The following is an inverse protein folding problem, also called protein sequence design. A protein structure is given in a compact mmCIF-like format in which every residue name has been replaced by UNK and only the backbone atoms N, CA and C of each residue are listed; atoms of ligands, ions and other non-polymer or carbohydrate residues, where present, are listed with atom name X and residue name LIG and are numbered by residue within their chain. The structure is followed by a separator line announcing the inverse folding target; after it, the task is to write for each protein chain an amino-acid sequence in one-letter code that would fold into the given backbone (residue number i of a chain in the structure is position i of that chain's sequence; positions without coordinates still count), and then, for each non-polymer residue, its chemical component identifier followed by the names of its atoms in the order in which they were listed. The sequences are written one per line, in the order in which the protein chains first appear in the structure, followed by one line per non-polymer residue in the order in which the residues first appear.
data_IF_368300318016
#
_entry.id   IF_368300318016
#
_cell.length_a   1.000
_cell.length_b   1.000
_cell.length_c   1.000
_cell.angle_alpha   90.00
_cell.angle_beta   90.00
_cell.angle_gamma   90.00
#
_symmetry.space_group_name_H-M   'P 1'
#
loop_
_entity.id
_entity.type
_entity.pdbx_description
1 polymer ?
#
# COMPACT_ATOMS: atom_id res chain seq x y z
N UNK A 1 -65.79 41.81 1.26
CA UNK A 1 -64.53 41.61 2.30
C UNK A 1 -64.27 40.41 1.43
N UNK A 2 -62.61 40.83 0.48
CA UNK A 2 -62.00 39.62 -0.03
C UNK A 2 -61.08 38.96 0.37
N UNK A 3 -61.04 37.90 0.82
CA UNK A 3 -59.75 37.38 1.98
C UNK A 3 -58.56 36.96 0.45
N UNK A 4 -57.68 37.72 0.96
CA UNK A 4 -56.28 37.08 0.09
C UNK A 4 -55.34 35.97 0.52
N UNK A 5 -55.78 34.53 -0.26
CA UNK A 5 -55.04 33.29 0.03
C UNK A 5 -53.66 33.56 -0.66
N UNK A 6 -52.40 33.95 -0.03
CA UNK A 6 -51.07 34.08 0.20
C UNK A 6 -50.76 32.48 0.04
N UNK A 7 -50.39 32.23 -0.80
CA UNK A 7 -49.94 30.89 -1.42
C UNK A 7 -48.13 30.89 -1.21
N UNK A 8 -47.65 30.60 -0.51
CA UNK A 8 -46.38 30.36 0.14
C UNK A 8 -45.88 28.97 -0.08
N UNK A 9 -45.23 29.25 -1.58
CA UNK A 9 -44.74 28.24 -2.07
C UNK A 9 -43.11 27.84 -1.26
N UNK A 10 -42.83 26.82 -0.41
CA UNK A 10 -41.66 26.39 0.01
C UNK A 10 -41.23 25.68 -0.95
N UNK A 11 -39.95 26.77 -1.75
CA UNK A 11 -38.60 25.79 -2.61
C UNK A 11 -38.13 25.41 -1.49
N UNK A 12 -38.20 24.10 -2.01
CA UNK A 12 -37.29 22.84 -1.04
C UNK A 12 -35.64 23.01 -2.01
N UNK A 13 -34.86 23.77 -1.42
CA UNK A 13 -33.72 23.93 -2.16
C UNK A 13 -33.00 22.47 -1.81
N UNK A 14 -32.46 22.01 -3.19
CA UNK A 14 -31.58 20.65 -2.57
C UNK A 14 -30.38 20.88 -1.94
N UNK A 15 -30.52 20.07 -0.01
CA UNK A 15 -29.35 20.33 0.48
C UNK A 15 -27.80 19.79 -1.05
N UNK A 16 -27.35 20.81 -0.89
CA UNK A 16 -25.58 20.68 -1.83
C UNK A 16 -24.70 19.67 -0.45
N UNK A 17 -24.91 18.33 -0.85
CA UNK A 17 -24.29 17.51 0.09
C UNK A 17 -22.90 17.44 -0.58
N UNK A 18 -22.09 18.63 0.24
CA UNK A 18 -20.53 18.14 -0.10
C UNK A 18 -20.00 16.80 0.40
N UNK A 19 -19.51 16.10 -0.94
CA UNK A 19 -18.94 15.14 -0.64
C UNK A 19 -18.04 14.81 -0.07
N UNK A 20 -17.75 13.80 1.51
CA UNK A 20 -17.09 14.24 2.25
C UNK A 20 -15.96 13.97 1.77
N UNK A 21 -14.62 14.55 1.83
CA UNK A 21 -13.35 13.64 1.01
C UNK A 21 -12.30 13.09 1.77
N UNK A 22 -12.07 11.90 1.47
CA UNK A 22 -11.15 10.77 1.79
C UNK A 22 -9.64 11.17 1.94
N UNK A 23 -9.12 11.03 2.85
CA UNK A 23 -7.66 11.23 2.78
C UNK A 23 -6.95 9.60 2.43
N UNK A 24 -6.14 9.61 1.86
CA UNK A 24 -5.75 8.09 1.65
C UNK A 24 -4.46 8.46 1.79
N UNK A 25 -3.98 7.53 3.23
CA UNK A 25 -2.62 7.60 3.68
C UNK A 25 -1.77 6.42 2.84
N UNK A 26 -0.28 6.02 2.15
CA UNK A 26 0.65 5.61 2.18
C UNK A 26 1.75 5.33 2.93
N UNK A 27 3.09 5.09 2.42
CA UNK A 27 4.32 5.61 2.47
C UNK A 27 5.08 4.63 1.05
N UNK A 28 6.05 5.83 1.21
CA UNK A 28 7.19 5.80 -0.24
C UNK A 28 7.30 3.69 -0.38
N UNK A 29 6.99 3.84 -1.49
CA UNK A 29 7.40 2.01 -1.60
C UNK A 29 8.15 2.00 -3.54
N UNK A 30 8.62 2.54 -4.18
CA UNK A 30 8.76 2.92 -5.17
C UNK A 30 9.47 1.25 -5.67
N UNK A 31 8.92 0.83 -6.95
CA UNK A 31 8.53 1.91 -8.28
C UNK A 31 6.58 1.85 -8.04
N UNK A 32 5.67 1.06 -6.59
CA UNK A 32 4.54 1.07 -6.59
C UNK A 32 4.00 2.76 -5.97
N UNK A 33 4.80 3.30 -5.20
CA UNK A 33 4.68 4.48 -4.82
C UNK A 33 5.82 5.54 -4.76
N UNK A 34 5.50 6.47 -5.44
CA UNK A 34 6.32 7.08 -5.70
C UNK A 34 6.39 8.98 -4.94
N UNK A 35 7.19 9.63 -4.52
CA UNK A 35 7.28 10.83 -4.26
C UNK A 35 8.38 11.54 -4.98
N UNK A 36 8.01 12.44 -5.86
CA UNK A 36 8.52 13.57 -6.72
C UNK A 36 8.65 14.69 -6.20
N UNK A 37 8.91 15.14 -4.96
CA UNK A 37 8.82 16.56 -4.62
C UNK A 37 7.44 16.74 -4.88
N UNK A 38 6.53 16.21 -4.08
CA UNK A 38 5.36 16.05 -3.57
C UNK A 38 4.43 15.56 -4.97
N UNK A 39 4.92 15.36 -5.96
CA UNK A 39 4.19 15.25 -6.98
C UNK A 39 3.88 13.05 -6.80
N UNK A 40 2.68 12.37 -6.23
CA UNK A 40 2.82 11.17 -5.76
C UNK A 40 2.58 10.86 -7.70
N UNK A 41 2.86 9.34 -7.37
CA UNK A 41 3.09 8.56 -8.56
C UNK A 41 3.36 7.41 -8.11
N UNK A 42 3.26 6.27 -9.37
CA UNK A 42 3.65 4.78 -8.75
C UNK A 42 2.31 3.99 -9.40
N UNK A 43 2.77 2.86 -9.43
CA UNK A 43 1.63 2.00 -10.15
C UNK A 43 0.91 1.59 -9.25
N UNK A 44 0.96 1.88 -7.88
CA UNK A 44 -0.08 1.48 -7.06
C UNK A 44 -0.76 2.65 -7.09
N UNK A 45 -0.03 3.79 -6.63
CA UNK A 45 -0.68 5.09 -6.54
C UNK A 45 -1.58 5.53 -7.98
N UNK A 46 -1.51 4.91 -9.54
CA UNK A 46 -1.87 5.41 -10.46
C UNK A 46 -3.25 4.83 -10.27
N UNK A 47 -3.30 3.29 -10.05
CA UNK A 47 -4.36 2.39 -9.71
C UNK A 47 -5.61 2.92 -8.98
N UNK A 48 -4.90 3.48 -7.71
CA UNK A 48 -6.25 4.09 -6.41
C UNK A 48 -6.42 5.26 -6.91
N UNK A 49 -5.99 6.17 -7.77
CA UNK A 49 -6.07 6.97 -8.13
C UNK A 49 -7.65 6.71 -9.23
N UNK A 50 -7.15 5.56 -10.03
CA UNK A 50 -8.20 5.54 -11.05
C UNK A 50 -9.51 5.11 -10.39
N UNK A 51 -9.50 4.12 -9.34
CA UNK A 51 -10.34 3.57 -8.72
C UNK A 51 -11.32 4.83 -7.79
N UNK A 52 -10.61 5.95 -7.45
CA UNK A 52 -11.29 7.15 -7.01
C UNK A 52 -12.17 8.16 -7.92
N UNK A 53 -11.33 7.97 -9.10
CA UNK A 53 -12.01 8.68 -10.36
C UNK A 53 -13.00 8.61 -10.42
N UNK A 54 -12.94 7.18 -11.09
CA UNK A 54 -14.35 6.24 -11.48
C UNK A 54 -15.08 5.86 -10.23
N UNK A 55 -15.11 6.16 -9.42
CA UNK A 55 -16.21 6.22 -8.20
C UNK A 55 -16.69 7.67 -8.18
N UNK A 56 -16.07 8.74 -8.56
CA UNK A 56 -16.63 10.33 -7.91
C UNK A 56 -16.61 10.27 -6.74
N UNK A 57 -15.94 9.61 -5.85
CA UNK A 57 -15.43 10.50 -4.08
C UNK A 57 -14.44 11.23 -4.58
N UNK A 58 -14.53 12.22 -3.74
CA UNK A 58 -13.45 13.70 -3.72
C UNK A 58 -12.05 12.77 -2.70
N UNK A 59 -10.76 12.93 -3.09
CA UNK A 59 -9.83 12.31 -2.39
C UNK A 59 -7.98 13.16 -2.35
N UNK A 60 -7.46 13.03 -1.38
CA UNK A 60 -6.10 13.36 -1.80
C UNK A 60 -5.57 12.42 -0.82
N UNK A 61 -4.20 12.12 -1.65
CA UNK A 61 -3.48 11.27 -1.01
C UNK A 61 -2.11 12.07 -0.42
N UNK A 62 -2.08 11.32 1.19
CA UNK A 62 -0.60 11.82 1.76
C UNK A 62 0.29 10.64 2.10
N UNK A 63 1.33 11.03 2.02
CA UNK A 63 2.45 10.06 2.43
C UNK A 63 2.87 10.37 3.81
N UNK A 64 3.32 9.20 4.33
CA UNK A 64 3.91 9.19 5.70
C UNK A 64 4.68 7.82 6.19
N UNK A 65 5.20 7.74 6.72
CA UNK A 65 5.82 6.30 7.24
C UNK A 65 4.62 5.50 7.84
N UNK A 66 5.01 4.45 6.71
CA UNK A 66 4.17 2.94 6.57
C UNK A 66 3.54 2.59 8.28
N UNK A 67 3.97 2.52 8.76
CA UNK A 67 3.79 1.89 10.37
C UNK A 67 2.80 3.48 11.26
N UNK A 68 2.77 4.62 10.84
CA UNK A 68 2.16 5.92 10.73
C UNK A 68 0.73 5.63 10.02
N UNK A 69 0.99 5.62 8.14
CA UNK A 69 -0.50 4.97 8.26
C UNK A 69 -1.13 4.55 8.64
N UNK A 70 -0.84 2.97 8.89
CA UNK A 70 -1.95 1.56 9.47
C UNK A 70 -2.18 2.70 10.87
N UNK A 71 -1.50 3.50 11.83
CA UNK A 71 -2.25 3.93 13.15
C UNK A 71 -3.18 4.72 12.93
N UNK A 72 -3.14 5.67 11.78
CA UNK A 72 -4.14 6.92 11.08
C UNK A 72 -5.28 5.94 10.82
N UNK A 73 -5.47 5.16 10.29
CA UNK A 73 -6.14 4.52 9.59
C UNK A 73 -7.05 3.31 10.24
N UNK A 74 -6.07 2.93 11.21
CA UNK A 74 -6.89 1.70 12.19
C UNK A 74 -7.49 3.01 13.27
N UNK A 75 -7.32 3.90 13.33
CA UNK A 75 -8.26 4.61 14.60
C UNK A 75 -9.76 5.08 14.29
N UNK A 76 -10.46 4.54 14.90
CA UNK A 76 -11.65 4.55 14.91
C UNK A 76 -12.27 5.81 15.25
N UNK A 77 -11.35 6.38 15.94
CA UNK A 77 -12.09 8.23 16.14
C UNK A 77 -11.94 8.91 14.65
N UNK A 78 -10.85 8.79 13.90
CA UNK A 78 -10.42 8.90 12.31
C UNK A 78 -11.80 8.76 11.21
N UNK A 79 -12.65 9.20 11.04
CA UNK A 79 -13.40 8.96 9.90
C UNK A 79 -12.72 9.79 8.41
N UNK A 80 -13.37 8.59 7.43
CA UNK A 80 -13.48 9.33 6.17
C UNK A 80 -11.17 8.89 5.53
N UNK A 81 -11.10 7.99 6.36
CA UNK A 81 -9.34 8.01 5.89
C UNK A 81 -9.51 6.58 5.05
N UNK A 82 -8.67 6.51 4.57
CA UNK A 82 -8.26 4.97 3.48
C UNK A 82 -6.72 5.18 3.92
N UNK A 83 -5.93 3.76 3.53
CA UNK A 83 -5.07 3.10 2.89
C UNK A 83 -5.04 1.99 1.90
N UNK A 84 -3.85 2.08 1.13
CA UNK A 84 -3.29 0.82 0.34
C UNK A 84 -2.28 0.38 0.24
N UNK A 85 -1.84 -0.58 -0.54
CA UNK A 85 -0.40 -1.09 -0.39
C UNK A 85 -0.62 -2.44 0.57
N UNK A 86 -2.12 -2.33 1.21
CA UNK A 86 -2.22 -3.30 2.70
C UNK A 86 -2.09 -4.39 2.22
N UNK A 87 -1.66 -5.39 2.32
CA UNK A 87 -1.57 -6.83 2.84
C UNK A 87 -2.79 -7.37 3.91
N UNK A 88 -3.40 -7.93 3.42
CA UNK A 88 -4.80 -8.64 4.25
C UNK A 88 -4.61 -9.71 5.21
N UNK A 89 -4.25 -10.28 6.13
CA UNK A 89 -4.46 -11.33 7.43
C UNK A 89 -5.63 -10.84 8.10
N UNK A 90 -5.83 -12.35 9.17
CA UNK A 90 -6.37 -12.07 10.58
C UNK A 90 -6.60 -10.86 11.50
N UNK A 91 -5.35 -10.45 11.54
CA UNK A 91 -4.70 -9.48 12.66
C UNK A 91 -5.61 -8.34 12.29
N UNK A 92 -5.51 -7.89 11.07
CA UNK A 92 -5.77 -6.56 10.40
C UNK A 92 -7.80 -6.80 9.69
N UNK A 93 -7.80 -8.23 10.07
CA UNK A 93 -9.24 -7.94 9.38
C UNK A 93 -10.11 -7.01 9.89
N UNK A 94 -10.21 -7.60 11.64
CA UNK A 94 -11.02 -6.27 12.41
C UNK A 94 -11.47 -5.02 12.22
N UNK A 95 -9.76 -4.30 11.55
CA UNK A 95 -9.29 -2.99 11.59
C UNK A 95 -9.64 -2.22 10.96
N UNK A 96 -10.27 -2.75 9.43
CA UNK A 96 -10.21 -2.27 8.26
C UNK A 96 -11.77 -2.57 7.29
N UNK A 97 -12.26 -1.65 6.64
CA UNK A 97 -13.58 -1.91 5.72
C UNK A 97 -12.55 -1.99 4.45
N UNK A 98 -12.86 -3.49 3.62
CA UNK A 98 -11.73 -3.81 2.49
C UNK A 98 -12.81 -3.53 1.28
N UNK A 99 -12.02 -2.75 0.48
CA UNK A 99 -12.40 -2.45 -0.60
C UNK A 99 -12.25 -3.56 -1.87
N UNK A 100 -10.77 -4.03 -1.79
CA UNK A 100 -10.59 -5.09 -2.72
C UNK A 100 -9.10 -5.06 -2.82
N UNK A 101 -8.62 -6.18 -3.90
CA UNK A 101 -7.10 -6.40 -4.04
C UNK A 101 -7.15 -6.01 -5.42
N UNK A 102 -6.20 -5.56 -5.64
CA UNK A 102 -6.13 -4.43 -6.93
C UNK A 102 -4.35 -5.05 -7.84
N UNK A 103 -3.57 -5.21 -6.79
CA UNK A 103 -2.44 -6.01 -7.43
C UNK A 103 -1.70 -6.77 -6.31
N UNK A 104 -0.99 -7.70 -6.65
CA UNK A 104 0.04 -8.92 -6.98
C UNK A 104 1.42 -8.46 -6.85
N UNK A 105 2.05 -8.78 -5.73
CA UNK A 105 3.06 -8.36 -5.21
C UNK A 105 4.27 -9.83 -5.31
N UNK A 106 4.81 -10.38 -5.88
CA UNK A 106 5.74 -11.32 -5.51
C UNK A 106 7.25 -10.76 -4.68
N UNK A 107 7.25 -11.26 -3.28
CA UNK A 107 7.88 -10.84 -2.09
C UNK A 107 9.23 -11.74 -1.66
N UNK A 108 10.21 -11.70 -2.47
CA UNK A 108 11.52 -12.59 -1.85
C UNK A 108 12.44 -12.42 -0.57
N UNK A 109 13.41 -13.50 -0.56
CA UNK A 109 14.43 -13.05 0.06
C UNK A 109 15.48 -12.59 -0.51
N UNK A 110 16.39 -11.42 -0.55
CA UNK A 110 16.72 -10.79 -1.45
C UNK A 110 18.31 -10.84 -1.14
N UNK A 111 19.79 -10.61 -1.78
CA UNK A 111 20.98 -10.61 -0.57
C UNK A 111 21.85 -9.87 -2.31
N UNK A 112 23.18 -9.57 -1.92
CA UNK A 112 24.28 -9.75 -3.22
C UNK A 112 24.70 -10.68 -3.45
N UNK A 113 25.02 -10.50 -4.63
CA UNK A 113 25.99 -11.35 -5.49
C UNK A 113 26.91 -11.86 -4.90
N UNK A 114 27.76 -12.76 -4.54
CA UNK A 114 29.01 -13.15 -3.99
C UNK A 114 29.12 -12.99 -2.51
N UNK A 115 28.23 -12.70 -1.90
CA UNK A 115 27.58 -12.55 -0.62
C UNK A 115 28.36 -13.86 -0.04
N UNK A 116 28.09 -14.71 -0.13
CA UNK A 116 28.12 -16.32 0.15
C UNK A 116 26.94 -16.58 0.99
N UNK A 117 25.63 -15.78 0.83
CA UNK A 117 24.12 -15.66 1.66
C UNK A 117 23.65 -16.94 0.75
N UNK A 118 23.08 -18.21 1.15
CA UNK A 118 22.22 -19.18 0.17
C UNK A 118 20.99 -19.49 1.38
N UNK A 119 20.06 -18.68 0.71
CA UNK A 119 18.52 -19.50 1.36
C UNK A 119 18.01 -19.93 0.66
N UNK A 120 17.83 -21.36 0.70
CA UNK A 120 16.49 -22.57 0.19
C UNK A 120 15.47 -22.78 1.12
N UNK A 121 15.23 -22.37 1.80
CA UNK A 121 14.18 -22.48 2.64
C UNK A 121 13.78 -21.35 3.93
N UNK A 122 12.54 -21.27 4.39
CA UNK A 122 12.40 -20.45 5.37
C UNK A 122 13.48 -20.06 6.77
N UNK A 123 14.03 -21.55 7.25
CA UNK A 123 15.15 -22.40 8.16
C UNK A 123 16.06 -21.43 8.06
N UNK A 124 16.91 -21.51 6.74
CA UNK A 124 18.09 -20.68 6.22
C UNK A 124 18.34 -19.15 6.77
N UNK A 125 16.97 -18.43 6.88
CA UNK A 125 17.40 -16.95 7.12
C UNK A 125 17.81 -16.70 8.98
N UNK A 126 17.57 -18.18 10.05
CA UNK A 126 18.23 -17.70 11.24
C UNK A 126 19.55 -17.37 11.08
N UNK A 127 20.10 -18.04 10.21
CA UNK A 127 21.28 -18.06 10.02
C UNK A 127 22.30 -16.18 9.85
N UNK A 128 21.03 -15.77 9.34
CA UNK A 128 21.63 -14.27 8.65
C UNK A 128 21.01 -12.78 9.42
N UNK A 129 21.99 -12.30 9.21
CA UNK A 129 20.86 -10.74 9.43
C UNK A 129 19.90 -10.47 8.65
N UNK A 130 18.76 -10.04 9.06
CA UNK A 130 17.92 -9.89 8.36
C UNK A 130 17.43 -8.26 8.32
N UNK A 131 17.39 -7.86 7.42
CA UNK A 131 16.62 -6.23 7.37
C UNK A 131 15.05 -6.07 6.87
N UNK A 132 14.34 -5.81 7.87
CA UNK A 132 13.02 -5.61 8.05
C UNK A 132 12.29 -4.75 8.15
N UNK A 133 11.22 -4.48 7.35
CA UNK A 133 10.14 -3.11 7.48
C UNK A 133 9.15 -3.20 8.50
N UNK A 134 9.12 -1.94 9.37
CA UNK A 134 8.23 -1.73 10.47
C UNK A 134 6.66 -2.06 10.17
N UNK A 135 6.12 -2.45 10.74
CA UNK A 135 4.55 -2.75 10.40
C UNK A 135 4.40 -3.86 9.20
N UNK A 136 5.31 -4.02 8.47
CA UNK A 136 5.41 -4.89 7.11
C UNK A 136 4.57 -6.24 7.19
N UNK A 137 3.77 -6.59 6.30
CA UNK A 137 2.73 -7.71 6.54
C UNK A 137 4.06 -8.90 6.86
N UNK A 138 4.84 -9.07 5.30
CA UNK A 138 6.15 -10.18 5.56
C UNK A 138 6.84 -10.31 7.03
N UNK A 139 7.34 -9.47 7.30
CA UNK A 139 7.89 -8.77 8.85
C UNK A 139 7.14 -9.33 10.18
N UNK A 140 5.66 -9.14 10.12
CA UNK A 140 4.75 -9.81 11.06
C UNK A 140 4.78 -10.91 10.88
N UNK A 141 4.35 -11.76 9.94
CA UNK A 141 4.54 -13.12 9.66
C UNK A 141 5.38 -14.12 9.69
N UNK A 142 6.62 -13.50 9.40
CA UNK A 142 7.72 -14.29 9.36
C UNK A 142 8.19 -14.01 10.89
N UNK A 143 7.82 -13.06 11.80
CA UNK A 143 8.64 -13.24 12.97
C UNK A 143 7.89 -14.10 13.75
N UNK A 144 6.29 -14.15 13.41
CA UNK A 144 5.13 -14.71 14.81
C UNK A 144 5.63 -16.02 14.05
N UNK A 145 6.39 -16.54 12.88
CA UNK A 145 6.39 -18.47 12.33
C UNK A 145 7.75 -18.76 13.17
N UNK A 146 8.66 -17.84 13.82
CA UNK A 146 10.27 -18.16 13.82
C UNK A 146 11.13 -18.14 13.16
N UNK A 147 10.85 -17.78 11.47
CA UNK A 147 11.93 -17.73 10.81
C UNK A 147 12.97 -16.58 10.89
N UNK A 148 12.81 -15.57 11.46
CA UNK A 148 13.52 -14.13 11.81
C UNK A 148 14.38 -15.08 12.79
N UNK A 149 16.02 -14.68 12.87
CA UNK A 149 16.74 -14.87 14.01
C UNK A 149 17.23 -13.35 14.29
N UNK A 150 18.26 -12.93 13.71
CA UNK A 150 19.01 -11.50 13.84
C UNK A 150 18.33 -10.62 12.74
N UNK A 151 17.93 -9.62 13.08
CA UNK A 151 17.39 -8.64 12.24
C UNK A 151 17.55 -7.14 12.79
N UNK A 152 17.49 -6.36 11.98
CA UNK A 152 17.61 -4.74 11.94
C UNK A 152 15.83 -4.28 11.18
N UNK A 153 15.68 -3.58 12.03
CA UNK A 153 14.34 -2.93 12.01
C UNK A 153 14.70 -1.26 11.10
N UNK A 154 13.49 -1.08 9.93
CA UNK A 154 14.15 0.32 9.53
C UNK A 154 12.41 0.71 9.08
N UNK A 155 12.25 2.03 8.43
CA UNK A 155 11.34 2.53 8.35
C UNK A 155 10.72 2.01 7.29
N UNK A 156 11.54 1.74 6.01
CA UNK A 156 11.17 1.90 4.29
C UNK A 156 12.04 0.71 3.79
N UNK A 157 11.70 0.47 2.39
CA UNK A 157 12.70 -0.65 1.58
C UNK A 157 14.18 0.32 1.31
N UNK A 158 14.15 1.80 1.33
CA UNK A 158 15.22 2.38 0.60
C UNK A 158 15.82 2.08 1.35
N UNK A 159 15.96 2.43 2.77
CA UNK A 159 16.95 2.14 3.86
C UNK A 159 17.55 0.67 4.16
N UNK A 160 16.55 -0.48 3.51
CA UNK A 160 16.95 -1.85 3.59
C UNK A 160 17.98 -1.97 2.85
N UNK A 161 17.78 -1.53 1.44
CA UNK A 161 18.49 -1.76 0.71
C UNK A 161 19.89 -1.31 0.42
N UNK A 162 19.88 0.47 0.98
CA UNK A 162 20.91 0.79 1.59
C UNK A 162 21.88 -0.14 2.75
N UNK A 163 21.51 -0.25 3.30
CA UNK A 163 22.08 -1.67 4.12
C UNK A 163 22.72 -2.64 3.36
N UNK A 164 21.35 -3.27 2.69
CA UNK A 164 22.36 -4.62 1.95
C UNK A 164 23.37 -3.80 1.46
N UNK A 165 23.74 -2.90 0.55
CA UNK A 165 24.52 -2.62 -0.16
C UNK A 165 25.79 -2.46 0.85
N UNK A 166 25.42 -1.81 1.76
CA UNK A 166 26.27 -1.17 3.11
C UNK A 166 27.06 -2.56 3.70
N UNK A 167 26.99 -3.77 3.69
CA UNK A 167 26.78 -5.01 4.08
C UNK A 167 26.41 -4.93 5.84
N UNK A 168 25.40 -4.13 6.15
CA UNK A 168 25.13 -4.25 7.48
C UNK A 168 23.99 -4.93 7.71
N UNK A 169 23.26 -5.40 6.86
CA UNK A 169 22.33 -6.80 6.78
C UNK A 169 23.16 -7.58 6.11
N UNK A 170 22.51 -9.21 5.72
CA UNK A 170 23.21 -10.34 5.10
C UNK A 170 21.54 -10.42 3.74
N UNK A 171 21.10 -9.89 4.24
CA UNK A 171 19.19 -10.70 3.69
C UNK A 171 18.71 -9.26 3.57
N UNK A 172 17.37 -9.16 2.94
CA UNK A 172 16.35 -8.26 2.80
C UNK A 172 15.04 -9.14 2.27
N UNK A 173 13.73 -8.72 2.97
CA UNK A 173 12.48 -9.16 2.32
C UNK A 173 11.38 -8.27 1.61
N UNK A 174 11.49 -8.26 0.42
CA UNK A 174 10.92 -7.23 -0.36
C UNK A 174 10.92 -7.96 -1.75
N UNK A 175 10.09 -6.89 -3.11
CA UNK A 175 10.22 -7.42 -4.24
C UNK A 175 11.51 -7.24 -5.06
N UNK A 176 11.75 -7.82 -5.61
CA UNK A 176 12.91 -7.96 -6.55
C UNK A 176 12.89 -6.40 -7.91
N UNK A 177 11.52 -6.11 -8.12
CA UNK A 177 11.50 -5.30 -8.98
C UNK A 177 12.03 -3.32 -7.94
N UNK A 178 11.35 -3.70 -6.84
CA UNK A 178 11.43 -2.71 -5.63
C UNK A 178 12.87 -2.45 -5.38
N UNK A 179 13.30 -3.68 -5.06
CA UNK A 179 15.24 -3.31 -4.39
C UNK A 179 15.99 -2.76 -5.62
N UNK A 180 15.85 -3.64 -6.97
CA UNK A 180 16.16 -3.12 -8.30
C UNK A 180 15.94 -1.83 -8.36
N UNK A 181 14.70 -1.13 -8.40
CA UNK A 181 14.63 -0.11 -8.58
C UNK A 181 15.29 1.05 -7.75
N UNK A 182 15.02 1.31 -6.84
CA UNK A 182 15.41 1.65 -5.13
C UNK A 182 17.35 1.42 -5.74
N UNK A 183 18.22 0.24 -5.89
CA UNK A 183 19.24 0.31 -5.80
C UNK A 183 19.80 1.00 -6.77
N UNK A 184 19.21 1.58 -8.68
CA UNK A 184 18.90 2.38 -9.42
C UNK A 184 18.81 3.70 -8.92
N UNK A 185 17.81 4.07 -8.64
CA UNK A 185 17.55 5.47 -7.90
C UNK A 185 19.13 6.01 -6.74
N UNK A 186 19.31 5.38 -6.09
CA UNK A 186 20.43 5.76 -5.26
C UNK A 186 22.12 5.29 -6.03
N UNK A 187 21.73 4.96 -7.05
CA UNK A 187 23.55 4.77 -7.58
C UNK A 187 24.44 3.45 -7.07
N UNK A 188 23.51 2.47 -7.18
CA UNK A 188 23.92 1.13 -6.84
C UNK A 188 23.67 0.52 -7.67
N UNK A 189 24.32 -0.51 -8.32
CA UNK A 189 24.35 -1.42 -9.15
C UNK A 189 22.81 -2.38 -9.26
N UNK A 190 22.11 -2.34 -9.54
CA UNK A 190 20.89 -3.05 -9.63
C UNK A 190 21.14 -4.79 -9.74
N UNK A 191 21.91 -5.21 -10.72
CA UNK A 191 22.61 -6.20 -11.22
C UNK A 191 22.99 -7.05 -10.16
N UNK A 192 23.59 -6.38 -8.37
CA UNK A 192 23.96 -7.03 -7.84
C UNK A 192 23.31 -7.91 -6.70
N UNK A 193 21.81 -7.10 -6.73
CA UNK A 193 20.72 -7.77 -6.33
C UNK A 193 20.36 -9.05 -6.98
N UNK A 194 20.31 -10.21 -6.32
CA UNK A 194 19.84 -11.61 -6.48
C UNK A 194 18.78 -12.63 -5.41
N UNK A 195 17.82 -13.14 -6.03
CA UNK A 195 16.54 -13.64 -4.89
C UNK A 195 17.54 -14.83 -4.87
N UNK A 196 17.14 -14.98 -3.81
CA UNK A 196 17.47 -16.64 -2.96
C UNK A 196 16.11 -17.54 -2.93
N UNK A 197 15.36 -16.90 -2.35
CA UNK A 197 14.26 -17.97 -2.09
C UNK A 197 12.77 -16.78 -1.86
N UNK A 198 11.79 -17.52 -2.54
CA UNK A 198 10.69 -16.81 -2.75
C UNK A 198 9.69 -16.84 -1.38
N UNK A 199 9.18 -16.04 -0.81
CA UNK A 199 8.40 -15.92 0.26
C UNK A 199 6.79 -16.30 -0.31
N UNK A 200 6.10 -15.38 -0.73
CA UNK A 200 4.89 -15.47 -1.05
C UNK A 200 4.48 -14.23 -2.04
N UNK A 201 3.22 -14.32 -2.48
CA UNK A 201 2.65 -13.24 -3.04
C UNK A 201 1.56 -12.57 -2.05
N UNK A 202 1.84 -11.50 -2.10
CA UNK A 202 1.43 -10.50 -1.66
C UNK A 202 0.17 -9.62 -2.18
N UNK A 203 -0.66 -9.75 -1.28
CA UNK A 203 -1.95 -9.17 -1.95
C UNK A 203 -2.82 -7.84 -1.60
N UNK A 204 -2.06 -7.06 -2.29
CA UNK A 204 -2.75 -5.54 -1.86
C UNK A 204 -4.00 -5.00 -1.75
N UNK A 205 -4.16 -4.98 -1.20
CA UNK A 205 -5.88 -3.94 -0.99
C UNK A 205 -5.74 -2.52 -0.86
N UNK A 206 -6.94 -1.77 -1.49
CA UNK A 206 -7.86 -0.88 -0.81
C UNK A 206 -8.57 -1.08 0.26
N UNK A 207 -7.94 -0.01 1.61
CA UNK A 207 -9.05 -0.37 2.49
C UNK A 207 -9.38 1.04 3.27
N UNK A 208 -10.26 1.05 3.92
CA UNK A 208 -11.09 1.92 4.74
C UNK A 208 -10.79 2.32 6.07
N UNK A 209 -11.09 3.15 6.89
CA UNK A 209 -11.10 3.47 8.58
C UNK A 209 -12.56 2.53 8.42
N UNK A 210 -13.06 2.10 9.77
CA UNK A 210 -13.92 1.21 9.74
C UNK A 210 -15.59 1.96 9.76
N UNK A 211 -14.85 3.61 10.58
CA UNK A 211 -15.96 4.53 10.47
C UNK A 211 -16.33 5.02 9.60
N UNK A 212 -15.83 5.06 8.23
CA UNK A 212 -15.99 5.28 6.66
C UNK A 212 -17.62 4.75 6.39
N UNK A 213 -18.31 5.54 5.97
CA UNK A 213 -19.88 4.63 5.63
C UNK A 213 -19.56 3.64 4.57
N UNK A 214 -20.65 3.02 4.73
CA UNK A 214 -20.79 1.56 3.68
C UNK A 214 -20.77 2.83 2.22
N UNK A 215 -21.74 3.12 1.66
CA UNK A 215 -22.01 3.56 0.79
C UNK A 215 -20.90 4.19 -0.12
N UNK A 216 -19.87 4.79 1.02
CA UNK A 216 -18.18 5.08 0.01
C UNK A 216 -17.18 3.56 -0.27
N UNK A 217 -17.62 2.63 0.86
CA UNK A 217 -17.14 1.55 0.46
C UNK A 217 -17.59 0.99 -0.28
N UNK A 218 -19.01 0.84 -0.50
CA UNK A 218 -19.82 0.14 -2.08
C UNK A 218 -19.49 0.79 -3.31
N UNK A 219 -19.18 2.01 -3.31
CA UNK A 219 -19.10 2.95 -4.49
C UNK A 219 -17.13 2.66 -4.87
N UNK A 220 -16.40 2.39 -4.10
CA UNK A 220 -15.31 2.34 -4.31
C UNK A 220 -14.94 0.18 -4.73
N UNK A 221 -15.94 -0.21 -3.82
CA UNK A 221 -15.73 -1.46 -4.67
C UNK A 221 -16.21 -1.77 -5.97
N UNK A 222 -17.06 -0.85 -6.66
CA UNK A 222 -17.74 -0.91 -7.77
C UNK A 222 -16.82 -0.43 -8.46
N UNK A 223 -16.58 0.13 -8.61
CA UNK A 223 -15.51 1.03 -9.18
C UNK A 223 -14.13 0.24 -9.40
N UNK A 224 -13.41 -0.28 -8.57
CA UNK A 224 -12.47 -1.67 -8.51
C UNK A 224 -13.10 -2.29 -9.66
N UNK A 225 -14.23 -3.21 -9.67
CA UNK A 225 -14.85 -4.45 -10.27
C UNK A 225 -14.84 -3.91 -11.51
N UNK A 226 -15.27 -2.76 -12.02
CA UNK A 226 -15.35 -2.04 -13.52
C UNK A 226 -13.91 -1.97 -13.83
N UNK A 227 -12.62 -1.46 -13.28
CA UNK A 227 -11.64 -1.65 -13.26
C UNK A 227 -10.84 -2.46 -13.56
N UNK A 228 -11.31 -3.63 -13.14
CA UNK A 228 -10.92 -5.23 -13.45
C UNK A 228 -11.26 -5.53 -14.70
N UNK A 229 -12.42 -5.55 -14.78
CA UNK A 229 -13.47 -6.38 -15.39
C UNK A 229 -13.18 -5.54 -17.11
N UNK A 230 -12.67 -4.34 -17.29
CA UNK A 230 -12.24 -3.42 -18.53
C UNK A 230 -10.64 -3.35 -18.81
N UNK A 231 -9.97 -3.85 -17.91
CA UNK A 231 -8.61 -4.16 -18.27
C UNK A 231 -7.75 -2.86 -18.11
N UNK A 232 -8.53 -1.81 -17.33
CA UNK A 232 -7.91 -0.88 -17.34
C UNK A 232 -6.62 -0.76 -16.52
N UNK A 233 -6.68 -1.43 -14.87
CA UNK A 233 -6.22 -1.64 -13.90
C UNK A 233 -4.37 -2.61 -14.49
N UNK A 234 -4.59 -3.78 -15.52
CA UNK A 234 -3.72 -4.05 -16.36
C UNK A 234 -2.99 -3.44 -17.30
N UNK A 235 -3.45 -2.40 -17.85
CA UNK A 235 -2.90 -1.23 -19.10
C UNK A 235 -2.03 -0.48 -18.21
N UNK A 236 -2.64 0.21 -16.92
CA UNK A 236 -1.85 0.88 -15.53
C UNK A 236 -0.57 0.44 -14.99
N UNK A 237 -0.81 -1.27 -15.27
CA UNK A 237 0.30 -2.01 -14.72
C UNK A 237 1.59 -2.64 -16.20
N UNK A 238 0.88 -2.21 -17.22
CA UNK A 238 1.75 -2.72 -18.18
C UNK A 238 2.94 -0.97 -19.02
N UNK A 239 2.32 0.15 -18.35
CA UNK A 239 2.92 1.27 -19.06
C UNK A 239 4.00 1.51 -17.54
N UNK A 240 4.26 0.35 -16.50
CA UNK A 240 4.95 0.51 -15.75
C UNK A 240 6.25 -0.87 -15.19
N UNK A 241 5.87 -1.83 -16.36
CA UNK A 241 6.59 -2.52 -16.88
C UNK A 241 8.32 -2.38 -17.98
#
# INVERSE_FOLDING_TARGET
MQLLTVLVALFCLPEISFAEKIVVYAAVYPPYQIDHNGKLTGVNTEIVKAIFHNSGIPFEIKYVPWSRAQKIVGDDSLKNSAIYCLGRNEQREQQYKWVGVYFYQKVSFLTLKNSGVRIKGLDDVKKYMTGLVRGDIMTQQLKSQGYIGKYEMVSDDILNVKKLFKKRVQTIVTSVLAAKYIAKENGLDPNQIEPQYDVETVRFNLALSKTTSEEICSKLRASLNILLDNGAIEKIIENWR
#
